data_IF_902528790272
#
_entry.id   IF_902528790272
#
_cell.length_a   1.000
_cell.length_b   1.000
_cell.length_c   1.000
_cell.angle_alpha   90.00
_cell.angle_beta   90.00
_cell.angle_gamma   90.00
#
_symmetry.space_group_name_H-M   'P 1'
#
loop_
_entity.id
_entity.type
_entity.pdbx_description
1 polymer ?
#
# COMPACT_ATOMS: atom_id res chain seq x y z
N UNK A 1 -28.20 -15.39 14.47
CA UNK A 1 -28.22 -14.22 13.33
C UNK A 1 -27.61 -14.57 12.07
N UNK A 2 -27.97 -14.80 11.27
CA UNK A 2 -26.96 -14.90 10.08
C UNK A 2 -26.46 -13.37 9.06
N UNK A 3 -25.09 -13.29 9.99
CA UNK A 3 -24.32 -12.23 9.61
C UNK A 3 -24.19 -11.49 8.18
N UNK A 4 -24.63 -10.74 8.04
CA UNK A 4 -24.34 -10.42 6.05
C UNK A 4 -22.79 -9.74 6.48
N UNK A 5 -21.88 -10.31 5.19
CA UNK A 5 -20.59 -9.92 5.21
C UNK A 5 -20.64 -9.34 3.23
N UNK A 6 -20.30 -8.07 3.83
CA UNK A 6 -20.14 -7.13 2.61
C UNK A 6 -19.17 -6.57 2.23
N UNK A 7 -18.53 -6.52 0.98
CA UNK A 7 -16.95 -5.44 0.45
C UNK A 7 -16.82 -4.29 0.98
N UNK A 8 -15.97 -4.17 1.62
CA UNK A 8 -15.87 -2.71 2.50
C UNK A 8 -16.69 -2.40 3.49
N UNK A 9 -16.79 -3.82 4.42
CA UNK A 9 -17.01 -3.89 5.98
C UNK A 9 -15.67 -4.01 6.15
N UNK A 10 -15.47 -3.21 7.76
CA UNK A 10 -14.44 -3.42 8.13
C UNK A 10 -14.73 -3.57 9.56
N UNK A 11 -13.71 -4.60 10.15
CA UNK A 11 -14.14 -5.64 11.18
C UNK A 11 -12.64 -5.73 11.78
N UNK A 12 -12.54 -5.65 13.61
CA UNK A 12 -11.34 -6.04 14.33
C UNK A 12 -11.49 -7.83 13.71
N UNK A 13 -10.18 -8.28 13.73
CA UNK A 13 -10.14 -9.63 13.22
C UNK A 13 -8.53 -10.05 14.47
N UNK A 14 -8.79 -11.03 14.71
CA UNK A 14 -7.16 -11.30 15.04
C UNK A 14 -6.91 -12.06 13.46
N UNK A 15 -5.87 -11.65 13.36
CA UNK A 15 -4.96 -12.31 12.06
C UNK A 15 -3.69 -13.22 12.90
N UNK A 16 -3.57 -13.60 13.78
CA UNK A 16 -2.47 -14.79 14.61
C UNK A 16 -1.04 -13.96 14.82
N UNK A 17 -0.18 -14.82 14.69
CA UNK A 17 1.47 -14.31 14.35
C UNK A 17 1.45 -14.28 13.25
N UNK A 18 2.34 -13.28 12.81
CA UNK A 18 2.95 -13.02 11.98
C UNK A 18 4.55 -13.60 11.98
N UNK A 19 4.84 -13.32 10.53
CA UNK A 19 6.80 -13.75 10.64
C UNK A 19 7.14 -12.17 9.95
N UNK A 20 8.53 -12.19 10.15
CA UNK A 20 8.98 -10.31 9.88
C UNK A 20 7.68 -9.05 9.85
N UNK A 21 7.63 -8.81 8.58
CA UNK A 21 6.61 -7.32 8.21
C UNK A 21 5.61 -8.03 8.10
N UNK A 22 4.96 -9.06 8.36
CA UNK A 22 3.49 -9.73 8.15
C UNK A 22 2.49 -8.63 9.32
N UNK A 23 1.57 -8.25 8.89
CA UNK A 23 0.48 -7.61 9.94
C UNK A 23 -0.06 -8.95 10.44
N UNK A 24 0.08 -8.90 11.96
CA UNK A 24 -0.29 -9.68 13.11
C UNK A 24 -0.92 -9.42 14.16
N UNK A 25 -1.64 -10.21 14.93
CA UNK A 25 -2.26 -10.06 16.13
C UNK A 25 -4.31 -9.49 15.69
N UNK A 26 -4.49 -8.98 16.65
CA UNK A 26 -5.85 -8.07 16.82
C UNK A 26 -5.95 -7.13 16.19
N UNK A 27 -6.17 -6.71 15.29
CA UNK A 27 -6.45 -5.58 14.34
C UNK A 27 -8.25 -5.69 13.61
N UNK A 28 -7.80 -3.98 12.94
CA UNK A 28 -8.97 -3.58 12.23
C UNK A 28 -8.34 -4.12 11.06
N UNK A 29 -9.39 -5.12 9.97
CA UNK A 29 -9.36 -5.34 8.42
C UNK A 29 -10.50 -4.67 8.35
N UNK A 30 -9.95 -4.71 6.26
CA UNK A 30 -11.50 -4.93 5.72
C UNK A 30 -11.58 -5.46 4.69
N UNK A 31 -12.77 -6.07 4.57
CA UNK A 31 -13.18 -7.23 3.51
C UNK A 31 -12.97 -6.60 1.93
N UNK A 32 -11.96 -7.64 1.27
CA UNK A 32 -11.89 -7.03 -0.30
C UNK A 32 -12.46 -8.14 -1.29
N UNK A 33 -12.78 -9.06 -0.80
CA UNK A 33 -13.72 -10.01 -1.31
C UNK A 33 -14.73 -9.57 -1.82
N UNK A 34 -15.19 -10.24 -3.28
CA UNK A 34 -16.99 -10.11 -3.89
C UNK A 34 -18.18 -10.32 -3.01
N UNK A 35 -18.99 -10.08 -3.01
CA UNK A 35 -20.12 -10.23 -2.26
C UNK A 35 -20.84 -11.74 -2.19
N UNK A 36 -20.90 -11.87 -3.47
CA UNK A 36 -20.86 -13.68 -3.47
C UNK A 36 -19.99 -14.27 -3.35
N UNK A 37 -18.77 -14.35 -2.95
CA UNK A 37 -18.24 -15.02 -2.46
C UNK A 37 -18.05 -14.88 -1.01
N UNK A 38 -18.69 -13.79 -0.61
CA UNK A 38 -18.62 -13.22 1.00
C UNK A 38 -19.78 -14.05 1.03
N UNK A 39 -21.01 -14.12 0.05
CA UNK A 39 -22.30 -15.08 0.55
C UNK A 39 -21.88 -16.58 0.95
N UNK A 40 -20.94 -17.07 0.26
CA UNK A 40 -21.35 -18.76 -0.21
C UNK A 40 -20.26 -19.06 0.55
N UNK A 41 -19.04 -18.41 0.74
CA UNK A 41 -17.84 -19.14 1.35
C UNK A 41 -17.51 -18.98 2.58
N UNK A 42 -17.15 -20.02 3.33
CA UNK A 42 -17.01 -20.00 4.72
C UNK A 42 -15.50 -19.45 5.44
N UNK A 43 -14.91 -18.48 4.28
CA UNK A 43 -13.65 -17.66 4.38
C UNK A 43 -14.25 -16.24 3.96
N UNK A 44 -13.20 -15.62 4.24
CA UNK A 44 -12.96 -13.83 3.69
C UNK A 44 -11.89 -13.42 3.21
N UNK A 45 -11.58 -13.04 2.35
CA UNK A 45 -10.03 -12.10 1.95
C UNK A 45 -10.25 -10.59 2.31
N UNK A 46 -9.22 -10.52 3.49
CA UNK A 46 -9.03 -9.22 4.35
C UNK A 46 -7.99 -8.15 3.38
N UNK A 47 -7.93 -7.36 3.66
CA UNK A 47 -6.40 -6.52 3.78
C UNK A 47 -6.63 -5.84 5.41
N UNK A 48 -5.75 -5.96 5.78
CA UNK A 48 -5.16 -5.37 6.80
C UNK A 48 -4.95 -3.86 7.17
N UNK A 49 -5.48 -3.07 8.26
CA UNK A 49 -5.34 -1.99 8.94
C UNK A 49 -4.02 -1.66 9.46
N UNK A 50 -3.46 -0.39 9.26
CA UNK A 50 -2.80 -0.27 10.28
C UNK A 50 -2.82 1.35 10.58
N UNK A 51 -2.52 1.80 11.86
CA UNK A 51 -2.85 2.98 12.30
C UNK A 51 -1.25 3.85 12.26
N UNK A 52 -0.46 3.25 12.40
CA UNK A 52 1.19 3.69 11.80
C UNK A 52 1.14 4.31 10.69
N UNK A 53 0.43 5.14 9.91
CA UNK A 53 0.74 6.39 9.01
C UNK A 53 1.80 6.70 8.56
N UNK A 54 2.69 7.48 9.56
CA UNK A 54 3.89 8.06 9.36
C UNK A 54 5.02 7.38 8.56
N UNK A 55 5.08 6.35 8.13
CA UNK A 55 6.54 6.05 7.69
C UNK A 55 5.92 5.14 6.26
N UNK A 56 4.52 5.02 6.16
CA UNK A 56 4.70 4.52 5.05
C UNK A 56 3.37 4.71 3.79
N UNK A 57 2.87 5.92 4.39
CA UNK A 57 1.62 6.63 3.28
C UNK A 57 1.91 6.89 1.55
N UNK A 58 3.25 6.41 1.23
CA UNK A 58 3.29 6.94 -0.28
C UNK A 58 3.51 6.01 -0.76
N UNK A 59 3.30 4.48 -0.30
CA UNK A 59 3.35 3.19 -1.35
C UNK A 59 2.15 3.59 -2.44
N UNK A 60 1.87 3.44 -3.60
CA UNK A 60 0.84 3.03 -4.33
C UNK A 60 -0.25 1.93 -3.87
N UNK A 61 0.34 0.59 -3.26
CA UNK A 61 -0.53 0.03 -2.86
C UNK A 61 -1.16 -0.13 -1.08
N UNK A 62 -1.05 1.51 -1.01
CA UNK A 62 -1.61 2.01 0.21
C UNK A 62 -2.88 2.62 0.31
N UNK A 63 -3.69 2.83 0.83
CA UNK A 63 -4.66 3.41 0.88
C UNK A 63 -5.33 3.98 2.31
N UNK A 64 -5.16 5.63 2.28
CA UNK A 64 -5.11 6.58 3.50
C UNK A 64 -6.33 6.70 4.02
N UNK A 65 -7.42 6.18 5.16
CA UNK A 65 -8.51 6.50 5.64
C UNK A 65 -7.94 7.23 6.44
N UNK A 66 -9.02 8.60 6.91
CA UNK A 66 -9.22 9.57 7.86
C UNK A 66 -9.81 8.75 8.85
N UNK A 67 -9.97 9.66 10.27
CA UNK A 67 -10.69 8.92 11.24
C UNK A 67 -12.29 9.33 11.11
N UNK A 68 -12.89 8.30 10.51
CA UNK A 68 -14.33 8.05 9.68
C UNK A 68 -14.86 6.58 10.16
N UNK A 69 -15.73 6.85 9.32
CA UNK A 69 -16.40 5.33 9.31
C UNK A 69 -16.60 4.40 9.82
N UNK A 70 -15.94 4.71 11.30
CA UNK A 70 -16.14 4.43 12.74
C UNK A 70 -14.73 4.06 13.01
N UNK A 71 -13.86 4.50 12.56
CA UNK A 71 -12.52 4.54 12.69
C UNK A 71 -12.00 5.72 13.85
N UNK A 72 -11.19 5.46 15.07
CA UNK A 72 -11.05 6.07 15.73
C UNK A 72 -9.49 6.86 15.06
N UNK A 73 -8.74 6.48 14.20
CA UNK A 73 -7.60 7.09 14.26
C UNK A 73 -7.19 7.24 12.88
N UNK A 74 -6.53 7.87 11.99
CA UNK A 74 -6.14 8.12 10.53
C UNK A 74 -5.46 6.81 10.60
N UNK A 75 -6.04 6.01 9.10
CA UNK A 75 -5.43 4.44 9.33
C UNK A 75 -5.12 4.48 7.52
N UNK A 76 -3.76 3.46 7.30
CA UNK A 76 -3.75 2.93 6.25
C UNK A 76 -3.73 1.60 5.80
N UNK A 77 -5.00 1.32 4.51
CA UNK A 77 -5.49 0.18 4.37
C UNK A 77 -4.22 -0.49 3.25
N UNK A 78 -3.40 -1.61 3.73
CA UNK A 78 -2.44 -2.39 3.03
C UNK A 78 -3.10 -3.70 2.14
N UNK A 79 -3.06 -2.82 0.99
CA UNK A 79 -3.36 -3.62 -0.21
C UNK A 79 -2.15 -5.00 -0.46
N UNK A 80 -0.77 -4.80 0.07
CA UNK A 80 0.27 -5.88 -0.57
C UNK A 80 0.07 -6.75 0.89
N UNK A 81 -0.90 -6.44 1.85
CA UNK A 81 -0.76 -7.21 2.85
C UNK A 81 -2.38 -7.99 3.09
N UNK A 82 -2.56 -8.57 1.98
CA UNK A 82 -3.96 -9.41 2.01
C UNK A 82 -3.76 -11.00 2.41
N UNK A 83 -5.10 -11.31 3.23
CA UNK A 83 -5.35 -12.37 4.16
C UNK A 83 -6.71 -13.22 3.75
N UNK A 84 -6.53 -14.41 3.93
CA UNK A 84 -7.89 -15.35 3.52
C UNK A 84 -7.64 -15.93 5.17
N UNK A 85 -9.40 -15.32 5.60
CA UNK A 85 -9.47 -15.65 7.12
C UNK A 85 -10.64 -16.35 7.02
N UNK A 86 -10.98 -16.87 7.99
CA UNK A 86 -12.13 -17.78 8.27
C UNK A 86 -13.44 -16.72 8.77
N UNK A 87 -14.17 -16.52 8.61
CA UNK A 87 -15.45 -15.71 9.03
C UNK A 87 -15.52 -15.16 10.56
N UNK A 88 -14.78 -16.59 11.00
CA UNK A 88 -15.56 -16.84 12.42
C UNK A 88 -14.06 -15.63 13.23
N UNK A 89 -13.21 -15.70 12.56
CA UNK A 89 -12.30 -14.23 12.96
C UNK A 89 -12.68 -12.97 13.44
N UNK A 90 -13.55 -12.46 12.25
CA UNK A 90 -14.30 -11.35 12.23
C UNK A 90 -15.33 -11.46 13.51
N UNK A 91 -14.66 -10.62 14.28
CA UNK A 91 -15.43 -9.51 15.79
C UNK A 91 -15.79 -9.21 15.74
N UNK A 92 -15.91 -7.55 15.82
CA UNK A 92 -16.27 -6.67 16.33
C UNK A 92 -16.56 -5.87 14.68
N UNK A 93 -17.32 -5.27 14.41
CA UNK A 93 -17.85 -4.49 13.39
C UNK A 93 -17.55 -3.01 13.67
N UNK A 94 -16.89 -2.61 12.83
CA UNK A 94 -16.27 -0.86 12.89
C UNK A 94 -16.79 -0.16 11.97
N UNK A 95 -17.30 -0.49 10.48
CA UNK A 95 -17.97 0.19 9.76
C UNK A 95 -17.83 -0.36 8.29
N UNK A 96 -18.72 0.66 7.56
CA UNK A 96 -18.55 0.48 5.58
C UNK A 96 -18.08 1.66 5.33
N UNK A 97 -16.94 1.06 4.49
CA UNK A 97 -16.45 2.12 3.09
C UNK A 97 -17.40 2.42 2.10
N UNK A 98 -17.97 2.96 1.46
CA UNK A 98 -18.99 3.65 0.85
C UNK A 98 -17.87 3.47 -0.94
N UNK A 99 -18.51 4.09 -1.47
CA UNK A 99 -18.27 3.34 -3.55
C UNK A 99 -16.78 4.19 -3.55
N UNK A 100 -16.64 5.44 -2.98
CA UNK A 100 -15.50 6.52 -3.76
C UNK A 100 -14.83 5.89 -2.92
N UNK A 101 -14.65 5.06 -1.79
CA UNK A 101 -13.22 4.94 -1.01
C UNK A 101 -13.00 3.14 -2.10
N UNK A 102 -13.78 2.45 -2.21
CA UNK A 102 -13.95 1.11 -3.00
C UNK A 102 -13.01 1.19 -4.15
N UNK A 103 -13.75 2.57 -5.12
CA UNK A 103 -13.01 2.43 -6.20
C UNK A 103 -11.61 2.67 -6.04
N UNK A 104 -10.62 3.87 -5.32
CA UNK A 104 -9.74 4.24 -5.01
C UNK A 104 -8.75 3.02 -4.19
N UNK A 105 -9.39 2.13 -3.51
CA UNK A 105 -8.99 0.70 -2.96
C UNK A 105 -8.46 -0.26 -3.84
N UNK A 106 -9.57 -0.67 -5.23
CA UNK A 106 -9.64 -1.50 -6.28
C UNK A 106 -8.70 -1.10 -6.88
N UNK A 107 -8.14 0.55 -7.20
CA UNK A 107 -6.65 0.85 -7.98
C UNK A 107 -5.30 0.25 -6.85
N UNK A 108 -5.44 0.19 -5.65
CA UNK A 108 -4.54 0.42 -4.84
C UNK A 108 -4.23 -1.46 -4.97
N UNK A 109 -5.46 -2.44 -4.84
CA UNK A 109 -5.08 -3.86 -4.86
C UNK A 109 -4.60 -4.15 -6.48
N UNK A 110 -5.46 -3.30 -7.31
CA UNK A 110 -4.66 -4.00 -8.67
C UNK A 110 -2.98 -3.82 -9.00
N UNK A 111 -2.94 -2.10 -8.18
CA UNK A 111 -1.20 -1.79 -8.12
C UNK A 111 -0.43 -3.33 -7.77
N UNK A 112 -1.25 -3.31 -6.17
CA UNK A 112 -0.24 -4.46 -5.23
C UNK A 112 -0.17 -6.24 -5.98
N UNK A 113 -1.25 -6.39 -6.95
CA UNK A 113 -1.29 -7.58 -7.55
C UNK A 113 -0.93 -7.71 -9.05
N UNK A 114 -0.17 -6.82 -9.67
CA UNK A 114 0.22 -6.37 -10.75
C UNK A 114 -0.95 -6.42 -12.17
N UNK A 115 -1.90 -6.29 -12.02
CA UNK A 115 -2.88 -5.58 -12.99
C UNK A 115 -2.68 -4.75 -13.49
N UNK A 116 -2.34 -3.72 -13.10
CA UNK A 116 -1.58 -2.05 -13.22
C UNK A 116 -0.43 -1.93 -12.94
N UNK A 117 0.21 -1.44 -13.74
CA UNK A 117 1.50 -0.93 -13.66
C UNK A 117 1.14 0.49 -13.16
N UNK A 118 1.51 1.08 -11.95
CA UNK A 118 1.69 2.75 -11.43
C UNK A 118 3.28 2.69 -11.73
N UNK A 119 3.38 2.91 -12.62
CA UNK A 119 5.09 4.13 -12.84
C UNK A 119 4.86 5.42 -11.59
N UNK A 120 5.20 5.74 -10.54
CA UNK A 120 4.87 6.75 -9.65
C UNK A 120 5.34 7.37 -10.36
N UNK A 121 4.60 8.50 -10.83
CA UNK A 121 4.56 9.70 -11.68
C UNK A 121 5.81 10.38 -11.21
N UNK A 122 6.85 10.61 -10.00
CA UNK A 122 7.30 11.28 -9.70
C UNK A 122 8.42 9.77 -8.55
N UNK A 123 9.13 9.25 -9.36
CA UNK A 123 10.43 8.44 -8.44
C UNK A 123 11.39 9.02 -8.26
N UNK A 124 11.10 9.42 -7.37
CA UNK A 124 12.62 10.33 -6.64
C UNK A 124 13.55 9.03 -5.68
N UNK A 125 14.63 9.06 -6.35
CA UNK A 125 15.72 8.83 -5.86
C UNK A 125 16.88 9.50 -5.33
N UNK A 126 17.63 9.28 -3.91
CA UNK A 126 18.84 9.86 -3.95
C UNK A 126 20.04 8.88 -4.87
N UNK A 127 20.46 9.04 -6.07
CA UNK A 127 21.55 8.36 -6.25
C UNK A 127 23.08 9.14 -6.32
N UNK A 128 23.84 8.38 -6.23
CA UNK A 128 25.43 8.71 -6.00
C UNK A 128 25.91 8.80 -7.90
N UNK A 129 26.68 9.01 -8.39
CA UNK A 129 27.23 9.06 -9.80
C UNK A 129 27.47 8.08 -10.16
N UNK A 130 27.63 7.08 -9.74
CA UNK A 130 27.89 5.64 -10.40
C UNK A 130 27.37 4.73 -10.12
N UNK A 131 25.96 4.85 -9.04
CA UNK A 131 24.50 4.81 -9.52
C UNK A 131 23.60 4.97 -10.25
N UNK A 132 23.85 6.48 -10.49
CA UNK A 132 23.13 7.39 -11.66
C UNK A 132 23.02 7.01 -13.21
N UNK A 133 24.75 6.70 -13.23
CA UNK A 133 25.42 6.22 -14.60
C UNK A 133 24.53 5.43 -14.92
N UNK A 134 24.39 3.70 -13.92
CA UNK A 134 23.54 2.93 -14.17
C UNK A 134 21.95 2.90 -14.82
N UNK A 135 21.37 4.19 -14.29
CA UNK A 135 19.95 4.40 -15.13
C UNK A 135 20.08 4.80 -16.79
N UNK A 136 21.37 5.76 -17.04
CA UNK A 136 21.34 6.16 -18.55
C UNK A 136 21.46 4.82 -19.39
N UNK A 137 22.46 3.83 -18.83
CA UNK A 137 22.53 3.14 -19.52
C UNK A 137 21.48 1.86 -20.38
N UNK A 138 20.19 2.24 -19.33
CA UNK A 138 18.99 1.33 -19.72
C UNK A 138 18.28 1.78 -21.00
N UNK A 139 18.46 2.89 -21.56
CA UNK A 139 17.74 3.14 -22.47
C UNK A 139 16.03 3.42 -22.20
N UNK A 140 15.53 2.96 -20.90
CA UNK A 140 14.41 3.11 -20.64
C UNK A 140 14.06 4.23 -19.44
N UNK A 141 14.98 4.58 -19.31
CA UNK A 141 14.96 5.49 -18.02
C UNK A 141 15.83 7.04 -18.50
N UNK A 142 15.07 7.98 -17.85
CA UNK A 142 15.95 9.12 -17.88
C UNK A 142 16.18 9.79 -16.30
N UNK A 143 17.56 10.63 -15.70
CA UNK A 143 17.07 10.82 -14.84
C UNK A 143 17.18 12.71 -14.70
N UNK A 144 16.09 13.28 -14.12
CA UNK A 144 16.23 14.87 -14.12
C UNK A 144 16.41 15.14 -12.57
N UNK A 145 17.40 15.73 -12.38
CA UNK A 145 17.73 16.16 -10.79
C UNK A 145 16.52 16.70 -10.33
N UNK A 146 15.93 16.87 -8.75
CA UNK A 146 14.94 17.74 -8.75
C UNK A 146 15.36 19.03 -7.91
N UNK A 147 16.60 19.04 -7.67
CA UNK A 147 17.24 20.37 -7.12
C UNK A 147 18.56 20.69 -7.25
N UNK A 148 18.55 21.26 -8.40
CA UNK A 148 19.61 21.33 -9.21
C UNK A 148 20.89 22.60 -8.40
N UNK A 149 20.36 23.21 -7.67
CA UNK A 149 20.87 24.34 -6.74
C UNK A 149 21.30 23.47 -5.64
N UNK A 150 21.12 22.19 -4.84
CA UNK A 150 21.06 21.84 -3.53
C UNK A 150 22.87 21.41 -3.66
N UNK A 151 23.46 21.63 -2.72
CA UNK A 151 24.74 21.34 -2.68
C UNK A 151 24.40 20.38 -1.36
N UNK A 152 23.98 19.80 -0.28
CA UNK A 152 23.83 19.19 0.39
C UNK A 152 23.36 17.67 -0.17
N UNK A 153 24.09 16.61 0.23
CA UNK A 153 24.12 14.96 -0.28
C UNK A 153 23.51 14.46 0.53
N UNK A 154 22.86 13.47 0.48
CA UNK A 154 22.43 12.34 1.01
C UNK A 154 22.77 11.18 0.86
N UNK A 155 22.81 10.28 1.49
CA UNK A 155 22.89 8.91 1.13
C UNK A 155 22.34 7.96 0.28
N UNK A 156 22.89 7.73 -1.14
CA UNK A 156 22.31 7.30 -2.17
C UNK A 156 21.81 5.87 -1.84
N UNK A 157 20.31 6.16 -2.00
CA UNK A 157 19.17 4.94 -1.95
C UNK A 157 19.36 3.55 -2.34
N UNK A 158 20.29 3.74 -3.76
CA UNK A 158 20.29 2.78 -4.14
C UNK A 158 21.58 1.48 -3.72
N UNK A 159 22.96 2.27 -3.55
CA UNK A 159 23.62 1.64 -3.01
C UNK A 159 23.88 1.43 -1.38
N UNK A 160 23.38 2.30 -0.59
CA UNK A 160 23.51 2.83 0.71
C UNK A 160 24.58 3.13 1.12
N UNK A 161 25.65 3.60 0.54
CA UNK A 161 27.49 3.62 1.21
C UNK A 161 27.98 5.29 0.46
N UNK A 162 27.11 5.64 -0.88
CA UNK A 162 28.23 6.86 -1.39
C UNK A 162 26.79 8.06 -0.99
N UNK A 163 27.49 9.40 -1.06
CA UNK A 163 26.61 10.45 -1.16
C UNK A 163 26.43 10.51 -2.31
N UNK A 164 25.17 11.47 -2.31
CA UNK A 164 24.42 11.55 -4.05
C UNK A 164 23.56 12.84 -3.81
N UNK A 165 22.14 12.81 -4.62
CA UNK A 165 21.60 13.88 -5.17
C UNK A 165 20.23 13.07 -5.43
N UNK A 166 19.11 13.90 -5.16
CA UNK A 166 17.88 13.29 -5.70
C UNK A 166 17.31 13.83 -6.85
N UNK A 167 17.11 12.58 -7.38
CA UNK A 167 16.77 12.63 -9.16
C UNK A 167 15.02 11.89 -8.82
N UNK A 168 14.33 12.48 -10.39
CA UNK A 168 13.18 11.89 -10.79
C UNK A 168 13.55 10.89 -11.32
N UNK A 169 13.06 9.88 -11.50
CA UNK A 169 13.21 8.77 -12.14
C UNK A 169 12.35 8.81 -13.48
N UNK A 170 12.57 9.10 -14.74
CA UNK A 170 11.39 9.40 -15.93
C UNK A 170 11.47 7.70 -16.49
N UNK A 171 10.41 7.12 -16.88
CA UNK A 171 10.52 6.24 -18.39
C UNK A 171 10.09 7.04 -19.55
N UNK A 172 11.04 7.15 -20.21
CA UNK A 172 11.14 7.20 -21.58
C UNK A 172 9.64 6.44 -22.38
N UNK A 173 8.60 7.92 -22.47
CA UNK A 173 7.90 7.15 -23.62
C UNK A 173 8.18 6.76 -24.99
N UNK A 174 8.04 5.49 -25.51
CA UNK A 174 8.22 4.43 -26.41
C UNK A 174 7.30 5.46 -27.48
#
# INVERSE_FOLDING_TARGET
MNRTYLRGDMYYADLGRGIGSEQEGYRPVLIIQNDTGNKHSPTVIVAAISSKVDAKAKLPTHYLLKAENGLELPSLVLMEQLRTIDKRRLETYIGHLEEPHIRRLNRALAVSVGLIEETPKNLIMCLCPACANNFYGTGSYYLRRVHPGRVEKDICTYCGQRPGFDYEVVKRRQ
#
